data_IF_866081088350
#
_entry.id   IF_866081088350
#
_cell.length_a   1.000
_cell.length_b   1.000
_cell.length_c   1.000
_cell.angle_alpha   90.00
_cell.angle_beta   90.00
_cell.angle_gamma   90.00
#
_symmetry.space_group_name_H-M   'P 1'
#
loop_
_entity.id
_entity.type
_entity.pdbx_description
1 polymer ?
#
# COMPACT_ATOMS: atom_id res chain seq x y z
N UNK A 1 -9.94 60.64 -2.51
CA UNK A 1 -9.62 58.96 -2.06
C UNK A 1 -9.21 58.05 -2.79
N UNK A 2 -8.06 57.94 -2.92
CA UNK A 2 -7.14 56.87 -4.06
C UNK A 2 -7.48 55.60 -4.63
N UNK A 3 -8.70 55.72 -5.84
CA UNK A 3 -8.98 54.74 -6.91
C UNK A 3 -8.00 53.21 -6.80
N UNK A 4 -6.64 53.60 -6.32
CA UNK A 4 -5.21 53.03 -6.45
C UNK A 4 -5.31 52.27 -5.45
N UNK A 5 -5.80 52.52 -4.47
CA UNK A 5 -5.73 52.22 -3.14
C UNK A 5 -7.00 50.87 -2.80
N UNK A 6 -8.06 51.32 -3.26
CA UNK A 6 -9.08 50.06 -3.76
C UNK A 6 -8.90 49.56 -4.22
N UNK A 7 -8.34 48.83 -5.77
CA UNK A 7 -8.05 48.38 -6.30
C UNK A 7 -6.69 46.93 -6.05
N UNK A 8 -6.12 47.91 -5.24
CA UNK A 8 -4.98 46.95 -4.52
C UNK A 8 -5.47 46.44 -3.69
N UNK A 9 -6.47 46.97 -2.61
CA UNK A 9 -7.15 46.07 -1.48
C UNK A 9 -7.75 44.72 -1.99
N UNK A 10 -8.39 45.13 -3.18
CA UNK A 10 -9.88 44.61 -4.07
C UNK A 10 -8.64 43.22 -4.51
N UNK A 11 -7.71 43.19 -5.35
CA UNK A 11 -6.99 42.27 -6.03
C UNK A 11 -6.06 41.62 -4.71
N UNK A 12 -6.10 42.18 -3.81
CA UNK A 12 -5.39 41.55 -2.63
C UNK A 12 -6.46 40.49 -1.85
N UNK A 13 -7.59 40.92 -1.82
CA UNK A 13 -8.93 40.15 -1.57
C UNK A 13 -9.16 38.94 -2.49
N UNK A 14 -9.05 39.12 -3.62
CA UNK A 14 -9.32 38.01 -4.65
C UNK A 14 -7.87 36.84 -4.69
N UNK A 15 -6.69 37.86 -4.17
CA UNK A 15 -5.44 36.37 -4.59
C UNK A 15 -5.75 35.81 -3.95
N UNK A 16 -5.96 33.60 -4.06
CA UNK A 16 -5.54 33.27 -3.90
C UNK A 16 -3.83 32.82 -2.79
N UNK A 17 -4.35 32.32 -1.51
CA UNK A 17 -3.75 32.58 -0.59
C UNK A 17 -2.39 31.72 -1.32
N UNK A 18 -1.19 31.65 -1.15
CA UNK A 18 -0.44 30.87 -1.35
C UNK A 18 -0.25 29.54 -0.78
N UNK A 19 -0.84 29.21 0.39
CA UNK A 19 -1.08 28.31 1.30
C UNK A 19 -2.04 27.32 0.41
N UNK A 20 -3.04 27.62 -0.44
CA UNK A 20 -3.83 26.64 -1.26
C UNK A 20 -2.95 25.98 -2.37
N UNK A 21 -2.26 26.30 -3.05
CA UNK A 21 -0.79 26.39 -4.28
C UNK A 21 -0.08 24.65 -3.05
N UNK A 22 0.12 25.12 -2.31
CA UNK A 22 0.94 24.33 -1.13
C UNK A 22 0.37 23.49 -0.63
N UNK A 23 -0.67 23.39 -0.25
CA UNK A 23 -1.65 21.96 0.49
C UNK A 23 -2.08 21.16 -0.66
N UNK A 24 -2.26 22.05 -1.94
CA UNK A 24 -2.80 20.80 -3.21
C UNK A 24 -1.45 20.41 -3.80
N UNK A 25 -0.27 21.01 -3.58
CA UNK A 25 0.96 20.20 -3.97
C UNK A 25 1.24 18.96 -3.05
N UNK A 26 1.11 19.36 -1.37
CA UNK A 26 0.97 18.54 -0.50
C UNK A 26 0.19 17.46 -0.42
N UNK A 27 -1.24 17.50 -0.98
CA UNK A 27 -1.92 16.64 -1.04
C UNK A 27 -1.44 15.82 -2.08
N UNK A 28 -1.27 16.06 -3.08
CA UNK A 28 -0.89 15.64 -4.45
C UNK A 28 0.27 14.92 -4.78
N UNK A 29 1.34 14.79 -3.29
CA UNK A 29 2.48 14.05 -3.29
C UNK A 29 1.75 13.19 -2.28
N UNK A 30 1.48 13.64 -1.19
CA UNK A 30 0.93 12.06 -0.35
C UNK A 30 0.22 11.13 -0.70
N UNK A 31 -1.04 11.77 -1.85
CA UNK A 31 -1.71 10.44 -2.76
C UNK A 31 -0.75 9.72 -3.80
N UNK A 32 0.18 10.60 -4.07
CA UNK A 32 0.95 9.60 -5.03
C UNK A 32 1.99 8.47 -4.23
N UNK A 33 2.32 9.10 -3.01
CA UNK A 33 3.00 8.02 -2.23
C UNK A 33 2.26 7.45 -1.75
N UNK A 34 1.04 7.42 -1.42
CA UNK A 34 -0.23 6.18 -1.16
C UNK A 34 -0.01 4.69 -2.49
N UNK A 35 0.40 4.99 -3.39
CA UNK A 35 0.78 3.73 -3.83
C UNK A 35 -0.63 3.71 -5.24
N UNK A 36 -1.51 4.51 -4.76
CA UNK A 36 -2.58 4.44 -4.85
C UNK A 36 -2.97 4.96 -6.84
N UNK A 37 -4.20 4.80 -7.99
CA UNK A 37 -3.75 5.88 -8.96
C UNK A 37 -4.15 7.22 -8.93
N UNK A 38 -3.87 7.91 -9.64
CA UNK A 38 -3.81 9.25 -9.76
C UNK A 38 -5.11 9.32 -9.83
N UNK A 39 -5.69 10.47 -8.74
CA UNK A 39 -6.76 11.10 -8.17
C UNK A 39 -7.05 12.82 -8.54
N UNK A 40 -7.04 13.57 -9.33
CA UNK A 40 -7.41 14.99 -9.17
C UNK A 40 -8.52 15.55 -8.28
N UNK A 41 -9.36 14.58 -8.47
CA UNK A 41 -10.66 14.85 -7.11
C UNK A 41 -10.48 14.41 -6.15
N UNK A 42 -9.62 13.24 -5.56
CA UNK A 42 -9.11 12.99 -4.10
C UNK A 42 -8.25 13.98 -3.52
N UNK A 43 -7.29 14.80 -4.56
CA UNK A 43 -6.07 15.64 -3.85
C UNK A 43 -6.76 16.61 -4.26
N UNK A 44 -7.78 17.40 -4.71
CA UNK A 44 -8.40 18.65 -4.09
C UNK A 44 -9.17 18.14 -3.45
N UNK A 45 -10.05 17.30 -2.97
CA UNK A 45 -10.76 17.28 -2.16
C UNK A 45 -9.77 17.19 -0.68
N UNK A 46 -8.67 16.61 -0.53
CA UNK A 46 -8.19 16.37 0.32
C UNK A 46 -7.38 17.99 0.86
N UNK A 47 -7.21 18.58 0.01
CA UNK A 47 -6.87 20.12 -0.13
C UNK A 47 -7.82 21.13 0.43
N UNK A 48 -9.09 20.94 0.46
CA UNK A 48 -10.40 21.07 0.82
C UNK A 48 -10.53 20.67 2.46
N UNK A 49 -10.07 19.63 2.61
CA UNK A 49 -10.26 19.40 3.89
C UNK A 49 -9.51 20.10 4.99
N UNK A 50 -8.06 19.91 3.87
CA UNK A 50 -6.86 20.80 4.81
C UNK A 50 -7.08 22.43 5.08
N UNK A 51 -7.55 22.55 3.73
CA UNK A 51 -7.63 24.14 4.63
C UNK A 51 -9.34 24.70 5.35
N UNK A 52 -9.86 23.60 5.37
CA UNK A 52 -11.07 23.68 6.62
C UNK A 52 -10.86 23.25 7.89
N UNK A 53 -9.68 22.40 8.21
CA UNK A 53 -9.16 21.87 9.48
C UNK A 53 -8.76 23.30 9.96
N UNK A 54 -7.69 23.85 8.69
CA UNK A 54 -6.67 25.02 9.10
C UNK A 54 -7.61 26.32 10.24
N UNK A 55 -8.96 26.62 9.53
CA UNK A 55 -9.84 27.46 10.07
C UNK A 55 -10.52 27.09 11.01
N UNK A 56 -10.58 25.86 11.37
CA UNK A 56 -11.44 25.41 12.52
C UNK A 56 -10.77 25.09 13.54
N UNK A 57 -9.70 24.00 13.34
CA UNK A 57 -8.65 23.55 14.50
C UNK A 57 -7.01 23.36 14.02
N UNK A 58 -6.73 24.50 13.96
CA UNK A 58 -5.15 24.69 12.80
C UNK A 58 -4.33 23.85 13.66
N UNK A 59 -4.41 23.17 14.86
CA UNK A 59 -3.40 21.87 15.80
C UNK A 59 -3.82 20.89 15.28
N UNK A 60 -5.62 20.44 15.28
CA UNK A 60 -5.61 18.90 14.58
C UNK A 60 -4.81 19.42 13.06
N UNK A 61 -5.22 19.93 12.11
CA UNK A 61 -4.41 19.97 10.70
C UNK A 61 -2.97 20.04 10.96
N UNK A 62 -2.31 20.35 11.24
CA UNK A 62 -0.66 20.71 12.09
C UNK A 62 -0.46 18.89 12.17
N UNK A 63 -1.09 18.57 12.53
CA UNK A 63 -0.94 17.10 13.56
C UNK A 63 -1.61 15.94 12.34
N UNK A 64 -2.14 16.94 11.82
CA UNK A 64 -3.09 15.49 10.37
C UNK A 64 -1.64 15.74 9.21
N UNK A 65 -1.54 16.64 8.67
CA UNK A 65 -0.55 16.72 7.83
C UNK A 65 1.01 16.53 7.96
N UNK A 66 1.21 16.78 10.01
CA UNK A 66 3.09 15.97 9.61
C UNK A 66 3.07 14.51 9.81
N UNK A 67 1.88 13.98 10.05
CA UNK A 67 1.75 12.31 10.32
C UNK A 67 1.63 11.89 9.02
N UNK A 68 0.66 12.49 8.23
CA UNK A 68 0.82 11.84 6.74
C UNK A 68 2.04 12.35 5.70
N UNK A 69 2.43 13.47 5.94
CA UNK A 69 3.73 13.49 5.66
C UNK A 69 5.15 13.22 5.90
N UNK A 70 4.98 12.81 7.37
CA UNK A 70 6.23 11.53 7.55
C UNK A 70 6.30 10.16 7.00
N UNK A 71 4.82 9.58 7.37
CA UNK A 71 4.44 8.06 6.37
C UNK A 71 4.77 8.20 4.91
N UNK A 72 3.97 9.45 4.57
CA UNK A 72 3.71 9.62 2.92
C UNK A 72 5.69 9.44 2.28
N UNK A 73 6.60 10.46 3.28
CA UNK A 73 7.82 10.45 2.98
C UNK A 73 8.54 9.15 3.20
N UNK A 74 8.18 8.34 4.24
CA UNK A 74 8.84 6.78 4.62
C UNK A 74 8.46 5.74 3.62
N UNK A 75 7.12 5.85 3.25
CA UNK A 75 6.72 4.91 2.42
C UNK A 75 6.87 5.46 0.83
N UNK A 76 7.09 6.21 0.12
CA UNK A 76 7.12 6.63 -0.97
C UNK A 76 8.06 5.73 -2.11
N UNK A 77 9.25 5.56 -1.49
CA UNK A 77 10.02 4.55 -2.26
C UNK A 77 9.14 3.25 -2.43
N UNK A 78 8.75 2.49 -1.30
CA UNK A 78 8.01 1.26 -1.26
C UNK A 78 6.72 1.75 -2.38
N UNK A 79 5.44 2.99 -1.97
CA UNK A 79 4.94 3.04 -2.41
C UNK A 79 5.03 2.95 -4.07
N UNK A 80 6.43 3.52 -4.60
CA UNK A 80 6.85 3.10 -6.01
C UNK A 80 7.33 1.75 -6.84
N UNK A 81 7.69 1.21 -5.73
CA UNK A 81 8.09 -0.27 -6.30
C UNK A 81 6.86 -1.41 -6.41
N UNK A 82 5.89 -1.12 -5.07
CA UNK A 82 5.39 -2.65 -4.27
C UNK A 82 4.05 -1.59 -4.38
N UNK A 83 3.10 -0.59 -5.08
CA UNK A 83 1.93 -0.03 -5.09
C UNK A 83 1.34 0.21 -3.70
N UNK A 84 -0.02 0.59 -3.12
CA UNK A 84 -1.07 0.67 -2.28
C UNK A 84 -0.38 -0.59 -1.03
N UNK A 85 -0.70 -0.20 0.22
CA UNK A 85 -0.20 -1.25 0.94
C UNK A 85 -1.26 -2.53 1.10
N UNK A 86 -0.83 -3.75 0.71
CA UNK A 86 -1.34 -5.01 0.56
C UNK A 86 -1.01 -6.00 1.35
N UNK A 87 -1.15 -7.17 1.38
CA UNK A 87 -1.41 -8.09 2.10
C UNK A 87 0.13 -8.83 2.42
N UNK A 88 1.14 -9.09 0.72
CA UNK A 88 1.89 -9.10 0.56
C UNK A 88 3.24 -8.61 0.97
N UNK A 89 2.79 -7.09 0.56
CA UNK A 89 3.73 -5.86 1.53
C UNK A 89 3.65 -6.13 2.79
N UNK A 90 2.82 -6.15 3.27
CA UNK A 90 2.86 -6.24 5.40
C UNK A 90 3.45 -7.67 5.12
N UNK A 91 3.12 -8.81 4.74
CA UNK A 91 3.82 -10.04 5.11
C UNK A 91 5.06 -9.93 5.02
N UNK A 92 5.91 -9.60 3.99
CA UNK A 92 7.23 -9.24 3.97
C UNK A 92 7.79 -8.81 5.21
N UNK A 93 7.04 -7.16 5.06
CA UNK A 93 7.52 -6.21 6.75
C UNK A 93 7.72 -7.01 7.59
N UNK A 94 6.42 -7.88 8.08
CA UNK A 94 7.05 -8.85 8.92
C UNK A 94 7.94 -10.08 9.06
N UNK A 95 8.25 -10.42 7.98
CA UNK A 95 9.36 -11.52 7.97
C UNK A 95 10.21 -11.00 7.42
N UNK A 96 10.86 -9.66 7.12
CA UNK A 96 11.95 -8.95 6.82
C UNK A 96 13.09 -9.14 8.03
N UNK A 97 14.00 -9.48 7.45
CA UNK A 97 14.89 -9.73 8.61
C UNK A 97 15.86 -8.51 9.03
N UNK A 98 16.71 -8.17 9.40
CA UNK A 98 17.91 -6.74 9.44
C UNK A 98 19.09 -6.59 8.10
N UNK A 99 19.61 -7.96 7.45
CA UNK A 99 20.06 -8.13 6.77
C UNK A 99 19.47 -7.23 5.28
N UNK A 100 17.85 -8.28 4.62
CA UNK A 100 17.20 -8.34 3.87
C UNK A 100 16.36 -6.49 3.60
N UNK A 101 16.07 -6.19 5.33
CA UNK A 101 16.06 -4.80 5.46
C UNK A 101 16.78 -3.69 4.30
N UNK A 102 18.14 -3.87 4.68
CA UNK A 102 19.30 -3.13 4.30
C UNK A 102 19.63 -3.17 2.69
N UNK A 103 19.29 -4.37 2.36
CA UNK A 103 19.14 -4.70 0.87
C UNK A 103 18.00 -4.14 0.13
N UNK A 104 16.96 -4.61 0.74
CA UNK A 104 15.58 -3.65 0.04
C UNK A 104 15.77 -1.72 0.05
N UNK A 105 16.34 -1.26 0.53
CA UNK A 105 16.79 0.06 1.18
C UNK A 105 17.78 0.45 0.07
N UNK A 106 18.78 -0.65 -0.60
CA UNK A 106 19.51 -0.19 -1.67
C UNK A 106 18.65 -0.44 -2.56
N UNK A 107 18.03 -1.20 -2.82
CA UNK A 107 17.74 -1.35 -4.57
C UNK A 107 16.31 -0.31 -5.17
N UNK A 108 16.39 0.28 -3.84
CA UNK A 108 15.04 1.34 -4.46
C UNK A 108 16.08 2.30 -5.08
N UNK A 109 15.73 3.17 -5.83
CA UNK A 109 16.38 4.23 -6.79
C UNK A 109 16.29 5.21 -5.92
N UNK A 110 17.51 6.32 -6.24
CA UNK A 110 17.95 7.54 -5.26
C UNK A 110 17.10 8.33 -5.65
N UNK A 111 16.47 8.90 -6.45
CA UNK A 111 15.60 9.89 -6.82
C UNK A 111 14.09 9.83 -6.05
N UNK A 112 13.57 8.50 -5.31
CA UNK A 112 12.17 8.56 -4.61
C UNK A 112 12.96 8.47 -3.32
N UNK A 113 13.90 8.64 -3.04
CA UNK A 113 14.23 8.93 -1.72
C UNK A 113 14.72 10.65 -1.36
N UNK A 114 14.84 11.26 -2.46
CA UNK A 114 14.69 12.58 -2.81
C UNK A 114 13.27 13.36 -2.64
N UNK A 115 12.11 12.60 -3.70
CA UNK A 115 10.54 12.64 -3.59
C UNK A 115 10.58 12.32 -2.36
N UNK A 116 11.09 11.85 -1.20
CA UNK A 116 10.65 11.59 0.04
C UNK A 116 11.23 12.70 1.10
N UNK A 117 12.05 12.92 0.71
CA UNK A 117 12.65 14.00 2.16
C UNK A 117 12.07 14.97 1.67
N UNK A 118 11.99 15.73 0.02
CA UNK A 118 10.85 16.90 -0.27
C UNK A 118 9.31 17.37 0.00
N UNK A 119 8.77 15.80 0.49
CA UNK A 119 7.75 15.48 0.87
C UNK A 119 7.39 15.46 2.74
N UNK A 120 8.73 15.35 3.09
CA UNK A 120 9.19 15.68 4.22
C UNK A 120 9.55 16.99 4.88
N UNK A 121 10.10 17.49 4.44
CA UNK A 121 10.46 19.26 4.10
C UNK A 121 9.35 20.06 4.09
N UNK A 122 8.74 19.61 3.33
CA UNK A 122 7.07 20.26 3.22
C UNK A 122 6.16 20.10 4.01
N UNK A 123 6.11 19.14 4.31
CA UNK A 123 5.29 18.57 5.66
C UNK A 123 5.79 19.54 7.17
N UNK A 124 7.35 19.84 7.22
CA UNK A 124 7.79 20.48 8.11
C UNK A 124 7.72 22.18 7.95
N UNK A 125 7.54 22.90 6.60
CA UNK A 125 7.23 23.65 6.45
C UNK A 125 5.64 24.06 6.85
N UNK A 126 4.77 22.88 6.64
CA UNK A 126 3.07 23.24 6.74
C UNK A 126 2.84 23.39 8.48
N UNK A 127 3.79 22.45 8.92
CA UNK A 127 3.40 22.65 10.61
C UNK A 127 4.12 23.48 11.46
N UNK A 128 4.95 23.98 10.72
CA UNK A 128 5.90 25.52 11.15
C UNK A 128 4.98 26.88 10.62
N UNK A 129 4.10 26.36 10.25
CA UNK A 129 2.95 27.66 9.48
C UNK A 129 2.35 28.08 10.80
N UNK A 130 2.61 29.61 11.01
CA UNK A 130 2.34 30.56 12.22
C UNK A 130 0.45 30.60 12.19
N UNK A 131 0.09 30.33 13.24
CA UNK A 131 -1.49 30.46 13.22
C UNK A 131 -2.03 32.23 13.35
N UNK A 132 -2.73 32.53 12.27
CA UNK A 132 -3.72 33.56 12.46
C UNK A 132 -4.51 33.83 13.48
N UNK A 133 -4.25 35.08 14.33
CA UNK A 133 -4.49 35.15 15.91
C UNK A 133 -6.22 35.35 15.76
N UNK A 134 -6.35 35.98 14.53
CA UNK A 134 -8.16 36.41 14.17
C UNK A 134 -8.38 35.06 13.41
N UNK A 135 -9.80 35.07 13.95
CA UNK A 135 -10.42 33.85 13.08
C UNK A 135 -11.83 34.67 12.51
N UNK A 136 -11.49 34.40 11.31
CA UNK A 136 -12.43 35.10 10.28
C UNK A 136 -13.48 34.32 10.14
N UNK A 137 -14.42 35.39 9.65
CA UNK A 137 -15.96 34.62 10.12
C UNK A 137 -16.38 33.70 8.42
N UNK A 138 -16.89 32.48 8.87
CA UNK A 138 -17.51 31.57 7.84
C UNK A 138 -17.72 32.06 6.56
N UNK A 139 -16.80 31.67 5.36
CA UNK A 139 -17.69 32.20 4.14
C UNK A 139 -17.90 31.06 3.57
N UNK A 140 -18.74 31.26 2.34
CA UNK A 140 -19.13 30.69 1.12
C UNK A 140 -18.59 29.32 0.68
N UNK A 141 -17.55 29.85 0.54
CA UNK A 141 -16.46 28.97 0.08
C UNK A 141 -15.76 27.89 1.23
N UNK A 142 -16.00 28.18 2.09
CA UNK A 142 -15.64 27.21 3.42
C UNK A 142 -16.83 26.36 3.29
N UNK A 143 -18.55 26.29 2.92
CA UNK A 143 -19.01 25.54 3.06
C UNK A 143 -19.71 24.83 1.71
N UNK A 144 -18.94 25.43 0.57
CA UNK A 144 -18.54 24.70 -0.74
C UNK A 144 -17.45 23.90 -0.09
N UNK A 145 -16.09 24.07 0.42
CA UNK A 145 -15.10 23.09 0.06
C UNK A 145 -15.32 22.43 1.66
N UNK A 146 -16.64 21.92 1.90
CA UNK A 146 -16.90 20.95 3.27
C UNK A 146 -17.64 20.17 2.55
N UNK A 147 -18.73 20.74 1.75
CA UNK A 147 -19.83 20.16 0.59
C UNK A 147 -19.06 19.27 -0.38
N UNK A 148 -17.98 19.42 -0.83
CA UNK A 148 -17.29 18.99 -2.13
C UNK A 148 -16.29 17.52 -1.16
N UNK A 149 -16.24 18.32 0.03
CA UNK A 149 -15.51 17.12 0.84
C UNK A 149 -16.00 15.77 1.14
N UNK A 150 -17.51 16.70 1.30
CA UNK A 150 -18.40 15.46 2.15
C UNK A 150 -19.22 14.05 0.55
N UNK A 151 -19.32 14.96 -0.43
CA UNK A 151 -19.32 14.03 -1.49
C UNK A 151 -18.52 13.39 -1.66
N UNK A 152 -17.57 14.52 -1.95
CA UNK A 152 -15.97 13.30 -2.00
C UNK A 152 -16.04 11.84 -1.38
N UNK A 153 -16.48 12.01 0.26
CA UNK A 153 -16.03 10.61 1.34
C UNK A 153 -16.67 9.83 0.63
N UNK A 154 -18.81 10.05 -0.02
CA UNK A 154 -19.38 8.67 -0.32
C UNK A 154 -18.93 8.74 -2.07
N UNK A 155 -18.69 9.29 -2.57
CA UNK A 155 -18.26 8.97 -3.80
C UNK A 155 -17.86 7.46 -4.34
N UNK A 156 -16.47 6.76 -3.40
CA UNK A 156 -16.50 5.52 -3.87
C UNK A 156 -17.37 4.35 -3.45
N UNK A 157 -17.75 4.57 -1.78
CA UNK A 157 -19.13 3.99 -1.23
C UNK A 157 -20.18 3.65 -2.08
N UNK A 158 -20.68 4.79 -2.40
CA UNK A 158 -22.18 4.59 -3.46
C UNK A 158 -21.71 4.49 -4.74
N UNK A 159 -20.44 3.99 -5.47
CA UNK A 159 -19.52 3.42 -6.62
C UNK A 159 -19.64 2.13 -6.63
N UNK A 160 -19.16 1.36 -5.39
CA UNK A 160 -19.22 0.08 -4.79
C UNK A 160 -20.75 -0.51 -5.02
N UNK A 161 -21.91 0.40 -4.76
CA UNK A 161 -23.12 -0.19 -4.34
C UNK A 161 -23.84 0.03 -5.68
N UNK A 162 -23.63 0.87 -6.76
CA UNK A 162 -24.21 1.12 -7.96
C UNK A 162 -23.32 -0.20 -8.59
N UNK A 163 -22.41 -0.65 -8.50
CA UNK A 163 -21.77 -1.83 -9.19
C UNK A 163 -21.62 -3.05 -9.13
N UNK A 164 -23.02 -3.11 -7.66
CA UNK A 164 -23.02 -4.68 -7.23
C UNK A 164 -22.61 -5.01 -6.11
N UNK A 165 -21.31 -4.31 -5.52
CA UNK A 165 -20.70 -4.09 -4.03
C UNK A 165 -21.67 -4.15 -2.81
N UNK A 166 -21.00 -4.27 -1.42
CA UNK A 166 -21.99 -4.06 -0.42
C UNK A 166 -21.19 -2.43 0.10
N UNK A 167 -22.33 -1.40 0.03
CA UNK A 167 -22.72 -0.14 0.65
C UNK A 167 -21.26 -0.19 2.26
N UNK A 168 -20.32 0.38 2.16
CA UNK A 168 -19.59 0.19 3.62
C UNK A 168 -18.81 1.42 3.88
N UNK A 169 -19.20 2.39 4.58
CA UNK A 169 -18.51 3.82 4.91
C UNK A 169 -16.89 3.80 5.16
N UNK A 170 -16.57 2.81 5.46
CA UNK A 170 -15.00 1.89 5.66
C UNK A 170 -14.03 2.32 4.05
N UNK A 171 -15.28 2.12 3.12
CA UNK A 171 -14.17 1.84 1.61
C UNK A 171 -14.51 3.55 0.94
N UNK A 172 -13.86 4.04 1.97
CA UNK A 172 -13.85 5.44 0.99
C UNK A 172 -12.63 5.84 0.06
N UNK A 173 -12.72 6.72 -1.00
CA UNK A 173 -11.97 7.02 -2.02
C UNK A 173 -10.67 7.75 -1.44
N UNK A 174 -11.08 8.26 -0.22
CA UNK A 174 -10.17 9.50 0.02
C UNK A 174 -8.47 8.44 0.72
N UNK A 175 -7.37 8.71 -0.42
CA UNK A 175 -5.88 7.61 -0.20
C UNK A 175 -5.63 7.53 1.01
N UNK A 176 -5.64 8.47 2.22
CA UNK A 176 -5.18 8.69 3.23
C UNK A 176 -5.67 8.09 4.16
N UNK A 177 -7.28 7.64 4.02
CA UNK A 177 -8.35 6.88 4.72
C UNK A 177 -8.05 5.34 4.20
N UNK A 178 -7.66 5.17 3.54
CA UNK A 178 -7.79 3.93 2.01
C UNK A 178 -6.38 3.09 3.01
N UNK A 179 -5.01 4.08 2.87
CA UNK A 179 -4.48 3.84 3.14
C UNK A 179 -3.88 3.01 4.84
N UNK A 180 -4.74 3.81 5.42
CA UNK A 180 -5.09 3.45 7.00
C UNK A 180 -5.82 2.00 7.20
N UNK A 181 -7.02 2.20 6.29
CA UNK A 181 -7.54 0.96 6.32
C UNK A 181 -6.48 -0.04 5.96
N UNK A 182 -6.49 -0.29 4.83
CA UNK A 182 -5.32 -1.06 4.02
C UNK A 182 -4.52 -1.57 5.01
N UNK A 183 -3.60 -0.83 6.00
CA UNK A 183 -2.95 -1.37 6.59
C UNK A 183 -3.55 -2.02 7.75
N UNK A 184 -4.69 -1.28 8.43
CA UNK A 184 -4.94 -2.37 9.23
C UNK A 184 -5.70 -3.37 8.88
N UNK A 185 -6.46 -3.64 8.07
CA UNK A 185 -7.08 -4.85 7.27
C UNK A 185 -5.96 -6.30 7.24
N UNK A 186 -4.99 -5.61 6.22
CA UNK A 186 -4.05 -6.64 5.44
C UNK A 186 -3.10 -6.92 6.85
N UNK A 187 -2.66 -6.15 7.76
CA UNK A 187 -2.29 -6.69 8.94
C UNK A 187 -2.49 -7.57 9.64
N UNK A 188 -4.33 -7.47 10.00
CA UNK A 188 -4.76 -8.25 10.47
C UNK A 188 -5.24 -9.78 9.76
N UNK A 189 -5.03 -9.46 8.67
CA UNK A 189 -5.29 -11.03 7.72
C UNK A 189 -3.87 -11.29 7.81
N UNK A 190 -2.52 -10.88 7.59
CA UNK A 190 -1.71 -11.41 8.30
C UNK A 190 -1.05 -11.99 9.15
N UNK A 191 -1.43 -11.92 10.31
CA UNK A 191 -1.88 -11.97 11.70
C UNK A 191 -2.20 -13.06 11.93
N UNK A 192 -3.87 -13.46 11.57
CA UNK A 192 -4.52 -14.31 11.47
C UNK A 192 -3.70 -15.54 10.71
N UNK A 193 -3.21 -15.24 9.87
CA UNK A 193 -2.23 -16.11 9.23
C UNK A 193 -0.85 -16.67 9.62
N UNK A 194 -0.26 -15.83 10.11
CA UNK A 194 0.62 -16.36 10.74
C UNK A 194 0.02 -17.03 12.29
N UNK A 195 -0.83 -17.07 12.82
CA UNK A 195 -1.11 -17.59 14.29
C UNK A 195 -1.86 -18.78 13.60
N UNK A 196 -2.36 -19.27 12.14
CA UNK A 196 -2.99 -20.16 11.61
C UNK A 196 -1.48 -21.33 11.56
N UNK A 197 -1.25 -20.45 11.06
CA UNK A 197 0.12 -21.69 10.57
C UNK A 197 1.59 -22.30 11.72
N UNK A 198 1.20 -21.18 12.67
CA UNK A 198 1.76 -21.40 14.31
C UNK A 198 0.73 -22.44 15.17
N UNK A 199 -0.58 -22.78 14.91
CA UNK A 199 -1.39 -24.14 15.29
C UNK A 199 -1.04 -24.95 14.64
N UNK A 200 -0.94 -24.77 13.34
CA UNK A 200 -0.65 -26.22 12.01
C UNK A 200 0.39 -26.88 12.39
N UNK A 201 1.36 -26.18 12.71
CA UNK A 201 3.26 -26.44 12.81
C UNK A 201 2.98 -27.46 14.78
N UNK A 202 2.10 -27.31 15.02
CA UNK A 202 2.09 -27.66 16.96
C UNK A 202 1.11 -29.02 16.85
N UNK A 203 0.46 -29.07 15.45
CA UNK A 203 -0.69 -30.68 15.01
C UNK A 203 0.21 -31.48 15.18
N UNK A 204 -0.23 -32.53 15.66
CA UNK A 204 0.86 -34.33 15.25
C UNK A 204 0.13 -34.73 13.73
N UNK A 205 0.87 -35.14 13.12
CA UNK A 205 -0.03 -35.75 12.33
C UNK A 205 -0.90 -37.17 12.88
N UNK A 206 -1.67 -37.00 12.10
CA UNK A 206 -2.94 -38.29 12.53
C UNK A 206 -2.57 -39.50 11.41
N UNK A 207 -1.51 -39.45 10.57
CA UNK A 207 -1.15 -40.69 9.37
C UNK A 207 -0.26 -41.30 10.67
N UNK A 208 -0.32 -42.65 10.81
CA UNK A 208 1.04 -43.45 10.90
C UNK A 208 1.38 -44.08 9.62
N UNK A 209 2.77 -44.50 9.40
CA UNK A 209 3.17 -45.45 8.17
C UNK A 209 3.03 -46.84 8.37
N UNK A 210 2.08 -47.43 7.96
CA UNK A 210 2.28 -48.93 8.21
C UNK A 210 3.37 -50.17 7.56
N UNK A 211 3.36 -49.50 6.01
CA UNK A 211 4.83 -50.35 5.76
C UNK A 211 5.11 -49.52 4.64
N UNK A 212 6.19 -49.38 3.89
CA UNK A 212 7.01 -48.48 3.21
C UNK A 212 8.15 -49.92 2.28
N UNK A 213 8.14 -49.49 1.11
CA UNK A 213 9.41 -50.50 -0.20
C UNK A 213 10.15 -49.18 -0.76
N UNK A 214 10.60 -48.69 -0.30
CA UNK A 214 11.03 -47.76 -1.15
C UNK A 214 12.33 -48.25 -2.01
N UNK A 215 11.89 -47.65 -3.39
CA UNK A 215 13.10 -47.77 -4.14
C UNK A 215 14.69 -46.83 -3.88
N UNK A 216 14.62 -45.89 -3.62
CA UNK A 216 15.61 -44.91 -2.44
C UNK A 216 15.69 -44.71 -1.30
N UNK A 217 16.96 -44.93 -0.60
CA UNK A 217 16.85 -44.59 0.86
C UNK A 217 17.27 -42.72 1.35
N UNK A 218 17.57 -42.18 0.06
CA UNK A 218 17.50 -40.45 0.65
C UNK A 218 16.81 -39.87 -0.41
N UNK A 219 15.80 -39.16 -0.50
CA UNK A 219 15.08 -38.05 -1.35
C UNK A 219 15.53 -36.86 -0.75
N UNK A 220 15.86 -35.95 -1.35
CA UNK A 220 16.31 -34.63 -1.66
C UNK A 220 15.05 -33.72 -2.01
N UNK A 221 14.92 -32.80 -1.67
CA UNK A 221 14.15 -32.13 -1.87
C UNK A 221 14.42 -30.24 -2.02
N UNK A 222 14.76 -29.62 -2.64
CA UNK A 222 15.22 -28.42 -2.61
C UNK A 222 14.21 -27.30 -3.27
N UNK A 223 13.77 -26.82 -2.33
CA UNK A 223 12.64 -25.59 -2.64
C UNK A 223 13.42 -24.48 -2.57
N UNK A 224 12.96 -24.07 -3.66
CA UNK A 224 13.88 -22.66 -4.47
C UNK A 224 13.07 -20.97 -3.87
N UNK A 225 13.76 -20.44 -4.46
CA UNK A 225 13.31 -19.08 -3.84
C UNK A 225 13.09 -18.03 -4.98
N UNK A 226 11.63 -17.13 -4.76
CA UNK A 226 11.95 -16.29 -6.34
C UNK A 226 11.88 -16.77 -7.42
N UNK A 227 12.64 -17.47 -8.23
CA UNK A 227 12.75 -17.97 -9.30
C UNK A 227 11.67 -18.38 -10.75
N UNK A 228 12.05 -17.86 -11.26
CA UNK A 228 10.51 -17.62 -12.29
C UNK A 228 11.00 -18.67 -13.29
N UNK A 229 9.97 -19.18 -14.13
CA UNK A 229 9.93 -20.12 -15.35
C UNK A 229 10.76 -19.13 -16.20
N UNK A 230 10.31 -18.49 -17.19
CA UNK A 230 10.61 -17.15 -17.83
C UNK A 230 12.34 -16.62 -18.07
N UNK A 231 12.62 -16.85 -17.05
CA UNK A 231 14.33 -16.25 -16.49
C UNK A 231 14.91 -17.52 -16.42
N UNK A 232 15.00 -18.89 -16.43
CA UNK A 232 15.33 -19.85 -16.55
C UNK A 232 15.28 -20.95 -17.92
N UNK A 233 16.52 -20.77 -18.69
CA UNK A 233 16.89 -21.50 -19.26
C UNK A 233 16.57 -22.71 -19.77
N UNK A 234 16.44 -23.71 -18.83
CA UNK A 234 16.42 -25.15 -19.02
C UNK A 234 14.58 -25.16 -18.82
N UNK A 235 14.05 -23.98 -18.44
CA UNK A 235 12.60 -24.04 -19.15
C UNK A 235 11.91 -23.50 -19.83
N UNK A 236 12.23 -23.21 -20.79
CA UNK A 236 12.52 -22.17 -22.23
C UNK A 236 12.55 -20.78 -22.04
N UNK A 237 12.98 -20.51 -20.65
CA UNK A 237 13.64 -18.72 -20.64
C UNK A 237 14.34 -18.62 -21.63
N UNK A 238 14.72 -17.40 -22.17
CA UNK A 238 15.46 -16.52 -22.90
C UNK A 238 17.19 -16.41 -22.98
N UNK A 239 17.37 -17.05 -22.16
CA UNK A 239 18.90 -16.68 -21.21
C UNK A 239 19.57 -18.54 -20.93
N UNK A 240 20.74 -18.84 -21.72
CA UNK A 240 21.01 -20.19 -21.11
C UNK A 240 21.82 -19.94 -19.78
N UNK A 241 21.07 -19.67 -18.85
CA UNK A 241 21.57 -19.65 -17.35
C UNK A 241 21.42 -20.94 -16.17
N UNK A 242 20.86 -21.98 -16.72
CA UNK A 242 20.84 -23.31 -16.11
C UNK A 242 21.80 -24.54 -16.71
N UNK A 243 22.54 -24.35 -17.50
CA UNK A 243 23.35 -25.69 -17.90
C UNK A 243 23.19 -26.58 -17.60
N UNK A 244 23.62 -27.27 -15.96
CA UNK A 244 23.29 -28.11 -15.60
C UNK A 244 21.66 -29.19 -15.23
N UNK A 245 20.96 -27.75 -15.11
CA UNK A 245 19.36 -28.50 -15.52
C UNK A 245 19.49 -28.66 -16.79
N UNK A 246 19.22 -27.83 -17.76
CA UNK A 246 19.74 -28.61 -19.14
C UNK A 246 19.99 -29.81 -19.25
N UNK A 247 21.22 -29.94 -19.08
CA UNK A 247 21.07 -31.72 -19.59
C UNK A 247 21.18 -32.79 -18.65
N UNK A 248 20.78 -32.35 -17.55
CA UNK A 248 20.24 -33.32 -16.49
C UNK A 248 19.17 -34.33 -17.08
N UNK A 249 19.11 -35.67 -16.34
CA UNK A 249 18.11 -36.70 -16.82
C UNK A 249 16.73 -36.40 -16.01
N UNK A 250 15.64 -35.61 -15.90
CA UNK A 250 14.64 -35.45 -15.11
C UNK A 250 13.61 -35.21 -15.69
N UNK A 251 12.15 -35.07 -15.05
CA UNK A 251 10.88 -34.82 -15.56
C UNK A 251 10.69 -33.24 -15.17
N UNK A 252 10.51 -32.32 -16.06
CA UNK A 252 10.47 -30.71 -16.22
C UNK A 252 9.15 -30.83 -16.35
N UNK A 253 8.61 -30.14 -15.54
CA UNK A 253 7.48 -29.56 -14.95
C UNK A 253 7.28 -28.29 -15.97
N UNK A 254 6.44 -28.07 -16.75
CA UNK A 254 7.15 -26.64 -17.51
C UNK A 254 5.88 -25.56 -17.28
N UNK A 255 4.75 -26.52 -16.71
CA UNK A 255 3.56 -25.26 -16.60
C UNK A 255 2.86 -25.46 -15.08
N UNK A 256 4.28 -25.86 -14.11
CA UNK A 256 3.76 -25.57 -12.85
C UNK A 256 3.79 -23.93 -12.27
N UNK A 257 2.31 -23.88 -11.82
CA UNK A 257 2.10 -22.50 -10.87
C UNK A 257 2.28 -22.53 -9.74
N UNK A 258 3.16 -21.63 -8.81
CA UNK A 258 2.91 -21.82 -7.45
C UNK A 258 1.50 -21.34 -6.65
N UNK A 259 1.55 -22.13 -5.41
CA UNK A 259 0.59 -21.85 -5.01
C UNK A 259 0.24 -20.72 -4.49
N UNK A 260 0.84 -19.61 -4.27
CA UNK A 260 1.16 -17.92 -4.04
C UNK A 260 2.46 -17.16 -4.53
N UNK A 261 1.96 -15.95 -4.46
CA UNK A 261 3.37 -15.28 -5.24
C UNK A 261 3.96 -14.72 -3.70
N UNK A 262 4.04 -15.33 -2.75
CA UNK A 262 4.94 -15.11 -1.26
C UNK A 262 5.36 -16.33 -0.63
N UNK A 263 6.77 -16.33 -0.15
CA UNK A 263 7.34 -17.58 0.50
C UNK A 263 6.35 -18.13 1.35
N UNK A 264 5.92 -17.48 2.68
CA UNK A 264 5.13 -18.00 3.32
C UNK A 264 3.76 -18.90 3.08
N UNK A 265 2.47 -17.87 2.50
CA UNK A 265 1.68 -18.10 1.39
C UNK A 265 1.82 -19.78 0.70
N UNK A 266 2.58 -19.69 0.14
CA UNK A 266 3.41 -20.50 -1.21
C UNK A 266 3.66 -21.86 -0.31
N UNK A 267 4.43 -21.82 0.56
CA UNK A 267 5.00 -22.75 1.28
C UNK A 267 3.85 -23.69 2.34
N UNK A 268 3.03 -22.91 3.45
CA UNK A 268 1.50 -23.44 3.99
C UNK A 268 1.10 -23.84 2.87
N UNK A 269 0.67 -23.33 1.78
CA UNK A 269 -0.33 -24.24 0.65
C UNK A 269 0.55 -25.33 0.38
N UNK A 270 1.97 -25.58 -0.19
CA UNK A 270 2.49 -26.45 -0.95
C UNK A 270 2.59 -27.68 -0.12
N UNK A 271 2.97 -27.56 1.90
CA UNK A 271 3.21 -28.45 2.17
C UNK A 271 2.60 -28.95 3.19
N UNK A 272 1.39 -28.03 3.38
CA UNK A 272 0.65 -28.43 4.30
C UNK A 272 -0.97 -29.07 3.54
N UNK A 273 -1.74 -30.54 4.17
CA UNK A 273 -2.77 -30.56 3.79
C UNK A 273 -4.18 -29.44 3.72
N UNK A 274 -4.59 -28.87 2.77
CA UNK A 274 -5.50 -27.93 3.27
C UNK A 274 -6.91 -28.92 3.73
N UNK A 275 -7.19 -28.62 5.07
CA UNK A 275 -8.35 -29.11 5.55
C UNK A 275 -9.25 -28.07 5.25
N UNK A 276 -10.04 -29.14 3.71
CA UNK A 276 -11.21 -28.27 3.12
C UNK A 276 -12.43 -28.82 3.93
N UNK A 277 -13.24 -27.74 4.79
CA UNK A 277 -14.32 -28.51 5.74
C UNK A 277 -15.18 -27.82 4.56
N UNK A 278 -15.40 -27.82 3.51
CA UNK A 278 -15.78 -27.21 2.53
C UNK A 278 -16.16 -27.75 0.81
N UNK A 279 -17.06 -28.40 0.50
CA UNK A 279 -16.99 -29.12 -0.57
C UNK A 279 -16.30 -28.87 -1.71
N UNK A 280 -15.12 -29.78 -2.58
CA UNK A 280 -14.73 -29.66 -3.83
C UNK A 280 -13.64 -28.13 -4.18
N UNK A 281 -12.45 -29.32 -3.95
CA UNK A 281 -11.00 -28.46 -4.41
C UNK A 281 -10.58 -29.76 -5.07
N UNK A 282 -10.39 -30.52 -6.60
CA UNK A 282 -9.69 -31.22 -7.03
C UNK A 282 -8.32 -30.60 -7.45
N UNK A 283 -7.48 -30.95 -6.37
CA UNK A 283 -6.05 -30.83 -6.91
C UNK A 283 -5.94 -31.84 -8.17
N UNK A 284 -5.53 -31.12 -9.18
CA UNK A 284 -5.37 -31.93 -10.51
C UNK A 284 -3.58 -31.80 -10.45
N UNK A 285 -2.69 -33.10 -10.41
CA UNK A 285 -1.66 -33.13 -10.24
C UNK A 285 -1.40 -33.13 -12.32
#
# INVERSE_FOLDING_TARGET
MNLTLKDSLIARSRAISPWTGFYFLQSLLINLASGYPFSLFYTAAFTCLLLLLWRTTPRAQKVLIGLCSLIAAMYFPFGQAYGSPNFNTLLALHSTNVEESTEILTIFPWYNYLVGLFIFALGVIAVRRKQETEKKAWRVVDSVCLLFSVIAFFVAPVQNLAWGGVFKLKDTGYPVFRFVKDVIVNNNEVIEEQERMAKLSGMKDTWTVTAVKPRYHTYVVVIGESARRDAMGAFGGHWDNTPFASTANGYFFMDYVAASGSTQKSLGLTLNRVSTTSRNSRITL
#
